data_IF_283949711991
#
_entry.id   IF_283949711991
#
_cell.length_a   1.000
_cell.length_b   1.000
_cell.length_c   1.000
_cell.angle_alpha   90.00
_cell.angle_beta   90.00
_cell.angle_gamma   90.00
#
_symmetry.space_group_name_H-M   'P 1'
#
loop_
_entity.id
_entity.type
_entity.pdbx_description
1 polymer ?
#
# COMPACT_ATOMS: atom_id res chain seq x y z
N UNK A 1 -47.79 26.76 -18.74
CA UNK A 1 -49.58 27.13 -18.22
C UNK A 1 -48.75 28.04 -17.09
N UNK A 2 -48.69 29.60 -17.39
CA UNK A 2 -48.34 30.70 -16.62
C UNK A 2 -49.96 30.84 -15.79
N UNK A 3 -49.69 30.47 -14.56
CA UNK A 3 -49.87 30.46 -13.18
C UNK A 3 -50.35 32.09 -13.06
N UNK A 4 -51.25 32.96 -13.31
CA UNK A 4 -51.18 34.50 -13.24
C UNK A 4 -52.31 34.78 -12.19
N UNK A 5 -51.57 34.75 -10.77
CA UNK A 5 -52.59 34.65 -9.29
C UNK A 5 -52.35 36.41 -9.47
N UNK A 6 -53.59 36.45 -8.83
CA UNK A 6 -54.36 37.95 -8.25
C UNK A 6 -53.17 38.52 -7.01
N UNK A 7 -52.77 37.84 -6.63
CA UNK A 7 -52.13 37.85 -5.15
C UNK A 7 -51.21 38.45 -5.74
N UNK A 8 -50.60 39.89 -5.23
CA UNK A 8 -49.64 40.66 -5.20
C UNK A 8 -48.23 39.94 -4.36
N UNK A 9 -48.21 39.17 -3.26
CA UNK A 9 -47.08 38.40 -2.49
C UNK A 9 -46.82 37.75 -3.70
N UNK A 10 -47.57 37.06 -4.71
CA UNK A 10 -47.22 35.65 -5.22
C UNK A 10 -46.56 35.87 -6.78
N UNK A 11 -46.80 37.68 -7.03
CA UNK A 11 -46.43 38.00 -8.28
C UNK A 11 -45.02 38.65 -7.76
N UNK A 12 -44.14 38.80 -7.06
CA UNK A 12 -42.57 39.58 -6.73
C UNK A 12 -41.82 38.52 -7.39
N UNK A 13 -41.24 39.50 -8.22
CA UNK A 13 -39.77 39.40 -9.16
C UNK A 13 -38.79 38.21 -8.03
N UNK A 14 -39.10 38.94 -6.31
CA UNK A 14 -38.34 37.82 -5.61
C UNK A 14 -38.17 36.86 -5.40
N UNK A 15 -39.66 36.35 -5.77
CA UNK A 15 -40.37 34.83 -5.22
C UNK A 15 -39.91 34.30 -6.60
N UNK A 16 -39.93 34.66 -7.70
CA UNK A 16 -39.32 33.68 -9.50
C UNK A 16 -37.65 33.44 -9.85
N UNK A 17 -37.15 35.03 -8.41
CA UNK A 17 -35.72 34.75 -8.74
C UNK A 17 -35.48 33.34 -7.53
N UNK A 18 -35.76 33.53 -7.04
CA UNK A 18 -35.83 32.35 -5.81
C UNK A 18 -36.40 31.33 -5.86
N UNK A 19 -37.30 30.75 -6.79
CA UNK A 19 -37.77 29.37 -7.65
C UNK A 19 -36.76 29.00 -8.17
N UNK A 20 -36.22 30.11 -9.20
CA UNK A 20 -35.29 29.88 -10.48
C UNK A 20 -33.62 29.59 -9.85
N UNK A 21 -33.76 30.08 -8.68
CA UNK A 21 -32.45 29.96 -7.87
C UNK A 21 -31.97 28.36 -6.84
N UNK A 22 -33.18 28.03 -6.86
CA UNK A 22 -33.51 26.73 -6.32
C UNK A 22 -33.57 25.56 -7.48
N UNK A 23 -34.10 25.55 -8.41
CA UNK A 23 -34.02 24.89 -9.87
C UNK A 23 -32.45 24.62 -10.11
N UNK A 24 -31.75 25.66 -10.22
CA UNK A 24 -30.35 25.53 -10.46
C UNK A 24 -29.34 24.73 -9.60
N UNK A 25 -29.90 24.79 -8.07
CA UNK A 25 -29.31 23.79 -7.26
C UNK A 25 -29.86 22.57 -7.15
N UNK A 26 -30.46 21.84 -8.15
CA UNK A 26 -31.21 20.98 -7.73
C UNK A 26 -30.92 19.99 -9.18
N UNK A 27 -29.49 20.66 -10.31
CA UNK A 27 -28.48 19.26 -10.50
C UNK A 27 -28.91 18.42 -9.72
N UNK A 28 -29.50 17.13 -10.22
CA UNK A 28 -29.10 15.63 -9.63
C UNK A 28 -27.83 15.61 -9.91
N UNK A 29 -27.09 15.30 -8.87
CA UNK A 29 -25.46 15.03 -9.03
C UNK A 29 -25.90 13.22 -10.26
N UNK A 30 -25.57 13.06 -11.13
CA UNK A 30 -26.11 12.32 -12.18
C UNK A 30 -24.40 11.06 -11.42
N UNK A 31 -25.25 10.38 -10.64
CA UNK A 31 -24.06 9.80 -9.83
C UNK A 31 -23.62 8.53 -10.83
N UNK A 32 -22.84 9.11 -11.82
CA UNK A 32 -22.07 8.43 -12.64
C UNK A 32 -21.52 7.12 -11.97
N UNK A 33 -22.27 5.72 -12.15
CA UNK A 33 -21.91 4.46 -11.53
C UNK A 33 -20.69 3.53 -12.19
N UNK A 34 -19.83 4.89 -13.14
CA UNK A 34 -18.78 4.43 -13.58
C UNK A 34 -17.64 5.11 -12.53
N UNK A 35 -17.81 6.12 -11.68
CA UNK A 35 -17.10 6.83 -10.98
C UNK A 35 -16.71 6.40 -9.44
N UNK A 36 -17.33 5.25 -9.36
CA UNK A 36 -17.33 4.66 -7.66
C UNK A 36 -16.86 3.90 -7.72
N UNK A 37 -15.97 3.50 -6.29
CA UNK A 37 -14.52 2.50 -6.04
C UNK A 37 -16.12 0.99 -5.69
N UNK A 38 -15.10 -0.16 -6.80
CA UNK A 38 -15.43 -1.23 -6.66
C UNK A 38 -14.70 -1.81 -5.83
N UNK A 39 -14.75 -3.40 -5.66
CA UNK A 39 -13.99 -4.41 -4.37
C UNK A 39 -13.33 -5.40 -5.98
N UNK A 40 -13.75 -5.43 -7.12
CA UNK A 40 -13.37 -5.66 -7.90
C UNK A 40 -12.33 -5.03 -9.22
N UNK A 41 -12.80 -3.89 -9.18
CA UNK A 41 -11.95 -2.81 -9.69
C UNK A 41 -10.28 -2.97 -9.00
N UNK A 42 -10.57 -2.76 -7.65
CA UNK A 42 -9.61 -2.39 -7.00
C UNK A 42 -8.58 -3.80 -6.73
N UNK A 43 -9.26 -4.85 -7.32
CA UNK A 43 -8.23 -6.60 -7.19
C UNK A 43 -7.81 -6.13 -8.74
N UNK A 44 -8.64 -5.80 -9.88
CA UNK A 44 -7.88 -6.30 -11.06
C UNK A 44 -6.50 -5.01 -11.00
N UNK A 45 -6.68 -3.54 -10.67
CA UNK A 45 -5.78 -2.38 -10.20
C UNK A 45 -4.63 -2.91 -9.69
N UNK A 46 -4.81 -4.09 -8.01
CA UNK A 46 -3.78 -4.73 -7.12
C UNK A 46 -2.95 -6.07 -8.51
N UNK A 47 -3.35 -6.54 -8.88
CA UNK A 47 -2.79 -7.80 -10.31
C UNK A 47 -2.07 -6.84 -11.49
N UNK A 48 -2.54 -5.35 -11.65
CA UNK A 48 -1.83 -4.74 -12.27
C UNK A 48 -0.70 -4.23 -11.89
N UNK A 49 -0.85 -3.62 -10.85
CA UNK A 49 0.57 -3.02 -9.81
C UNK A 49 1.56 -4.61 -9.80
N UNK A 50 1.11 -5.68 -9.52
CA UNK A 50 1.60 -6.40 -9.25
C UNK A 50 2.62 -7.32 -10.52
N UNK A 51 1.60 -7.28 -11.47
CA UNK A 51 2.27 -7.52 -12.75
C UNK A 51 3.31 -6.34 -13.14
N UNK A 52 3.20 -5.18 -12.67
CA UNK A 52 4.58 -4.32 -13.26
C UNK A 52 5.51 -4.06 -12.21
N UNK A 53 5.20 -4.37 -11.19
CA UNK A 53 6.51 -4.75 -10.20
C UNK A 53 7.50 -6.00 -10.61
N UNK A 54 6.55 -7.08 -10.31
CA UNK A 54 7.64 -8.20 -10.86
C UNK A 54 8.26 -8.06 -12.19
N UNK A 55 7.66 -7.36 -13.24
CA UNK A 55 8.22 -7.12 -14.67
C UNK A 55 9.65 -6.67 -14.25
N UNK A 56 9.22 -5.32 -13.87
CA UNK A 56 10.36 -4.48 -13.27
C UNK A 56 11.43 -5.46 -12.71
N UNK A 57 11.28 -5.64 -11.93
CA UNK A 57 11.98 -6.79 -10.55
C UNK A 57 12.94 -7.66 -11.94
N UNK A 58 12.13 -8.45 -12.56
CA UNK A 58 12.99 -9.63 -13.26
C UNK A 58 13.77 -9.18 -14.25
N UNK A 59 13.32 -7.58 -14.42
CA UNK A 59 14.42 -6.82 -15.15
C UNK A 59 15.80 -7.07 -14.62
N UNK A 60 15.51 -6.02 -13.35
CA UNK A 60 16.60 -5.56 -12.46
C UNK A 60 17.22 -6.68 -12.22
N UNK A 61 17.00 -8.04 -11.81
CA UNK A 61 17.50 -9.64 -11.45
C UNK A 61 18.08 -9.64 -13.07
N UNK A 62 17.51 -9.99 -13.79
CA UNK A 62 18.74 -10.32 -15.01
C UNK A 62 19.78 -9.65 -15.36
N UNK A 63 19.18 -7.97 -15.32
CA UNK A 63 20.26 -7.14 -15.25
C UNK A 63 22.04 -7.54 -14.52
N UNK A 64 21.51 -7.56 -13.12
CA UNK A 64 22.30 -8.19 -11.73
C UNK A 64 22.99 -9.28 -12.00
N UNK A 65 22.60 -10.24 -12.51
CA UNK A 65 23.38 -11.50 -13.06
C UNK A 65 24.20 -11.76 -14.02
N UNK A 66 23.90 -10.18 -15.22
CA UNK A 66 24.75 -9.87 -16.46
C UNK A 66 25.40 -9.01 -16.06
N UNK A 67 26.23 -8.98 -14.97
CA UNK A 67 26.92 -8.05 -14.53
C UNK A 67 26.54 -6.47 -13.57
N UNK A 68 25.91 -5.94 -14.02
CA UNK A 68 24.86 -4.82 -13.35
C UNK A 68 24.89 -4.58 -11.81
N UNK A 69 25.60 -3.99 -11.59
CA UNK A 69 25.32 -3.34 -9.82
C UNK A 69 24.32 -3.19 -9.55
N UNK A 70 23.37 -4.16 -8.79
CA UNK A 70 22.13 -4.04 -8.52
C UNK A 70 22.04 -2.79 -7.51
N UNK A 71 22.61 -2.99 -7.07
CA UNK A 71 22.51 -1.49 -5.72
C UNK A 71 22.39 -0.19 -5.84
N UNK A 72 22.67 0.14 -7.12
CA UNK A 72 21.98 1.88 -7.76
C UNK A 72 20.75 1.56 -7.99
N UNK A 73 20.37 0.55 -9.09
CA UNK A 73 19.02 0.48 -9.58
C UNK A 73 17.81 0.29 -7.75
N UNK A 74 18.68 -0.27 -7.20
CA UNK A 74 17.70 -0.46 -5.76
C UNK A 74 17.40 0.58 -4.92
N UNK A 75 18.53 1.86 -4.70
CA UNK A 75 18.55 2.69 -4.52
C UNK A 75 17.90 4.09 -4.77
N UNK A 76 17.87 4.54 -6.60
CA UNK A 76 17.22 4.78 -6.58
C UNK A 76 15.29 4.63 -7.00
N UNK A 77 15.51 3.13 -7.05
CA UNK A 77 13.74 2.74 -7.03
C UNK A 77 13.80 3.12 -5.42
N UNK A 78 14.09 2.59 -4.18
CA UNK A 78 13.85 2.94 -3.15
C UNK A 78 13.54 4.87 -3.13
N UNK A 79 14.44 5.65 -3.36
CA UNK A 79 13.96 6.90 -3.43
C UNK A 79 12.56 7.39 -3.98
N UNK A 80 13.08 6.97 -5.52
CA UNK A 80 11.61 7.64 -6.00
C UNK A 80 10.16 6.70 -6.15
N UNK A 81 10.11 5.35 -5.05
CA UNK A 81 9.10 4.71 -5.01
C UNK A 81 8.66 5.34 -3.40
N UNK A 82 9.18 5.92 -2.30
CA UNK A 82 9.19 6.55 -1.36
C UNK A 82 8.49 8.28 -1.73
N UNK A 83 8.74 8.95 -2.60
CA UNK A 83 8.43 10.00 -3.06
C UNK A 83 7.21 9.53 -3.57
N UNK A 84 6.89 9.14 -4.44
CA UNK A 84 5.18 8.65 -4.87
C UNK A 84 4.74 8.39 -4.08
N UNK A 85 5.24 7.47 -2.90
CA UNK A 85 4.09 7.27 -1.82
C UNK A 85 3.48 8.73 -0.79
N UNK A 86 4.67 9.36 -0.84
CA UNK A 86 4.33 10.67 -0.06
C UNK A 86 3.35 11.41 -0.93
N UNK A 87 3.33 11.63 -2.20
CA UNK A 87 2.66 12.52 -2.73
C UNK A 87 1.28 11.63 -3.33
N UNK A 88 1.23 10.22 -2.73
CA UNK A 88 0.05 9.61 -2.76
C UNK A 88 -0.93 9.78 -1.20
N UNK A 89 -0.20 9.92 -0.54
CA UNK A 89 -0.62 10.20 0.87
C UNK A 89 -1.29 11.27 0.99
N UNK A 90 -0.74 12.51 0.32
CA UNK A 90 -1.05 13.76 0.43
C UNK A 90 -2.02 14.32 -0.31
N UNK A 91 -2.43 13.36 -1.93
CA UNK A 91 -3.03 13.61 -2.63
C UNK A 91 -3.22 12.16 -3.14
N UNK A 92 -4.55 11.71 -2.64
CA UNK A 92 -5.17 10.41 -3.31
C UNK A 92 -5.20 10.40 -4.64
N UNK A 93 -6.64 11.40 -5.04
CA UNK A 93 -6.41 11.84 -6.48
C UNK A 93 -5.62 11.73 -7.37
N UNK A 94 -4.15 11.28 -7.25
CA UNK A 94 -3.27 10.98 -8.33
C UNK A 94 -3.01 9.89 -8.58
N UNK A 95 -3.50 8.77 -7.68
CA UNK A 95 -3.24 7.70 -7.47
C UNK A 95 -3.08 6.68 -8.90
N UNK A 96 -4.28 6.86 -9.93
CA UNK A 96 -4.36 6.14 -10.86
C UNK A 96 -2.52 6.54 -12.10
N UNK A 97 -1.90 7.78 -11.71
CA UNK A 97 -0.57 7.73 -12.47
C UNK A 97 0.54 7.79 -11.22
N UNK A 98 -0.23 7.52 -9.85
CA UNK A 98 1.31 7.57 -8.79
C UNK A 98 1.43 6.08 -8.94
N UNK A 99 0.17 4.93 -8.59
CA UNK A 99 0.54 3.54 -8.14
C UNK A 99 1.36 2.73 -9.42
N UNK A 100 0.98 3.37 -10.48
CA UNK A 100 1.88 2.30 -11.63
C UNK A 100 3.22 2.48 -11.40
N UNK A 101 3.53 4.22 -11.48
CA UNK A 101 4.58 4.77 -11.35
C UNK A 101 5.85 3.97 -9.85
N UNK A 102 4.72 3.84 -8.99
CA UNK A 102 5.32 3.57 -7.68
C UNK A 102 5.92 2.20 -7.64
N UNK A 103 4.74 1.11 -8.35
CA UNK A 103 5.18 -0.69 -8.48
C UNK A 103 6.84 -0.52 -9.24
N UNK A 104 6.26 0.23 -10.98
CA UNK A 104 7.96 -0.12 -11.88
C UNK A 104 9.23 0.36 -10.74
N UNK A 105 9.04 1.78 -9.87
CA UNK A 105 10.48 1.96 -9.30
C UNK A 105 10.39 0.76 -7.79
N UNK A 106 9.10 0.59 -7.36
CA UNK A 106 9.82 -0.10 -5.97
C UNK A 106 9.95 -1.67 -6.53
N UNK A 107 9.42 -2.08 -7.98
CA UNK A 107 9.93 -3.60 -8.40
C UNK A 107 11.60 -3.25 -9.09
N UNK A 108 12.49 -1.98 -9.15
CA UNK A 108 13.40 -1.83 -9.45
C UNK A 108 13.89 -1.90 -7.91
N UNK A 109 13.80 -1.75 -7.37
CA UNK A 109 14.20 -2.05 -5.55
C UNK A 109 14.13 -3.23 -5.16
N UNK A 110 13.04 -4.12 -5.33
CA UNK A 110 12.76 -5.38 -4.86
C UNK A 110 13.70 -6.35 -5.78
N UNK A 111 13.94 -5.90 -6.92
CA UNK A 111 14.21 -7.01 -7.92
C UNK A 111 15.70 -6.54 -7.80
N UNK A 112 16.68 -5.61 -7.37
CA UNK A 112 17.97 -5.06 -6.50
C UNK A 112 18.51 -5.80 -5.27
N UNK A 113 17.77 -5.47 -4.44
CA UNK A 113 17.45 -6.11 -3.08
C UNK A 113 18.13 -7.75 -3.68
N UNK A 114 16.31 -8.21 -4.09
CA UNK A 114 16.50 -10.01 -4.37
C UNK A 114 17.94 -10.46 -5.27
N UNK A 115 18.18 -9.68 -5.92
CA UNK A 115 19.58 -10.11 -6.72
C UNK A 115 20.69 -10.92 -5.58
N UNK A 116 20.91 -9.37 -4.65
CA UNK A 116 22.27 -9.03 -3.78
C UNK A 116 21.79 -10.46 -2.52
N UNK A 117 20.61 -10.42 -2.53
CA UNK A 117 20.23 -11.76 -1.25
C UNK A 117 20.43 -12.96 -1.98
N UNK A 118 20.12 -13.64 -3.26
CA UNK A 118 19.75 -14.43 -3.21
C UNK A 118 21.98 -14.49 -4.20
N UNK A 119 22.29 -13.66 -4.26
CA UNK A 119 24.00 -14.09 -4.53
C UNK A 119 24.70 -14.71 -3.01
N UNK A 120 24.16 -13.86 -1.73
CA UNK A 120 24.59 -14.27 -0.57
C UNK A 120 24.14 -15.35 -0.04
N UNK A 121 22.88 -15.93 -0.15
CA UNK A 121 22.26 -17.19 -0.11
C UNK A 121 21.13 -17.68 -1.28
N UNK A 122 21.90 -18.60 -1.99
CA UNK A 122 21.17 -18.90 -3.06
C UNK A 122 19.84 -20.03 -2.46
N UNK A 123 18.95 -19.37 -3.39
CA UNK A 123 17.45 -20.41 -2.80
C UNK A 123 16.34 -19.30 -2.06
N UNK A 124 17.27 -18.14 -0.97
CA UNK A 124 16.62 -17.46 -0.54
C UNK A 124 15.25 -16.38 -0.76
N UNK A 125 14.76 -15.93 -2.43
CA UNK A 125 14.40 -15.31 -2.85
C UNK A 125 12.88 -16.04 -2.89
N UNK A 126 13.08 -17.65 -2.95
CA UNK A 126 11.70 -18.23 -3.60
C UNK A 126 11.37 -18.60 -2.79
N UNK A 127 12.56 -18.25 -1.57
CA UNK A 127 11.24 -18.76 -0.40
C UNK A 127 10.50 -17.67 0.40
N UNK A 128 11.38 -16.62 0.38
CA UNK A 128 10.51 -15.08 1.14
C UNK A 128 9.13 -15.30 0.07
N UNK A 129 9.43 -15.43 -1.36
CA UNK A 129 8.17 -14.71 -2.05
C UNK A 129 7.45 -16.11 -1.84
N UNK A 130 7.41 -17.52 -1.56
CA UNK A 130 6.67 -18.59 -1.09
C UNK A 130 5.63 -18.21 0.30
N UNK A 131 6.48 -17.81 1.29
CA UNK A 131 5.91 -17.07 2.31
C UNK A 131 5.17 -15.85 2.48
N UNK A 132 5.65 -14.99 2.21
CA UNK A 132 4.75 -14.15 1.59
C UNK A 132 3.46 -14.31 1.33
N UNK A 133 3.27 -15.49 -0.21
CA UNK A 133 2.42 -15.67 -0.73
C UNK A 133 1.24 -16.50 0.44
N UNK A 134 1.94 -17.48 0.60
CA UNK A 134 1.52 -18.19 1.78
C UNK A 134 0.25 -16.97 2.90
N UNK A 135 1.45 -16.27 3.46
CA UNK A 135 0.46 -15.44 4.49
C UNK A 135 -0.21 -14.70 4.08
N UNK A 136 -0.22 -14.00 2.69
CA UNK A 136 -1.25 -13.31 2.32
C UNK A 136 -2.32 -13.87 1.92
N UNK A 137 -2.59 -15.33 1.04
CA UNK A 137 -3.57 -16.23 1.50
C UNK A 137 -4.45 -16.47 2.56
N UNK A 138 -3.71 -17.12 3.68
CA UNK A 138 -4.23 -17.35 4.94
C UNK A 138 -4.17 -15.96 5.53
N UNK A 139 -4.40 -15.09 5.30
CA UNK A 139 -4.63 -13.92 5.95
C UNK A 139 -6.17 -13.12 5.22
N UNK A 140 -5.83 -13.33 3.96
CA UNK A 140 -7.24 -13.40 2.96
C UNK A 140 -8.54 -14.09 3.75
N UNK A 141 -7.85 -15.37 3.84
CA UNK A 141 -9.14 -16.34 3.90
C UNK A 141 -9.71 -16.04 5.35
N UNK A 142 -8.81 -16.22 6.10
CA UNK A 142 -9.46 -15.61 7.66
C UNK A 142 -9.93 -14.24 7.54
N UNK A 143 -9.51 -13.11 7.15
CA UNK A 143 -10.38 -12.26 6.74
C UNK A 143 -12.20 -12.04 6.09
N UNK A 144 -11.63 -12.82 4.88
CA UNK A 144 -13.01 -13.69 4.15
C UNK A 144 -14.19 -14.36 4.99
N UNK A 145 -13.99 -15.42 5.56
CA UNK A 145 -14.06 -16.40 6.57
C UNK A 145 -14.51 -15.33 7.90
N UNK A 146 -14.54 -13.68 8.04
CA UNK A 146 -14.93 -13.04 9.19
C UNK A 146 -14.55 -13.77 10.41
N UNK A 147 -13.75 -14.85 10.69
CA UNK A 147 -12.88 -14.99 11.46
C UNK A 147 -11.67 -14.31 12.56
N UNK A 148 -11.21 -13.36 11.88
CA UNK A 148 -10.61 -12.10 12.73
C UNK A 148 -11.43 -10.78 11.83
N UNK A 149 -11.88 -10.04 13.31
CA UNK A 149 -12.63 -9.08 12.63
C UNK A 149 -11.78 -7.64 13.20
N UNK A 150 -12.23 -6.92 12.39
CA UNK A 150 -11.15 -5.58 11.99
C UNK A 150 -12.21 -4.42 13.01
N UNK A 151 -11.92 -4.54 14.28
CA UNK A 151 -12.78 -3.57 15.39
C UNK A 151 -11.33 -2.24 15.46
N UNK A 152 -12.33 -1.33 16.15
CA UNK A 152 -11.36 0.07 16.01
C UNK A 152 -10.37 -0.08 17.08
N UNK A 153 -10.16 -0.71 18.04
CA UNK A 153 -9.08 -1.35 18.98
C UNK A 153 -8.42 -2.36 17.91
N UNK A 154 -8.35 -3.00 17.19
CA UNK A 154 -7.85 -3.95 16.39
C UNK A 154 -6.80 -2.55 15.80
N UNK A 155 -7.61 -1.77 15.26
CA UNK A 155 -6.98 -0.82 13.95
C UNK A 155 -6.11 0.16 15.18
N UNK A 156 -6.18 0.38 16.04
CA UNK A 156 -5.20 1.44 17.00
C UNK A 156 -3.80 0.80 17.45
N UNK A 157 -4.02 -0.49 17.55
CA UNK A 157 -2.90 -1.53 18.36
C UNK A 157 -2.27 -1.48 17.03
N UNK A 158 -2.86 -1.94 15.67
CA UNK A 158 -1.64 -2.10 14.81
C UNK A 158 -1.02 -1.09 14.35
N UNK A 159 -1.91 0.24 14.12
CA UNK A 159 -1.16 1.33 13.60
C UNK A 159 -0.15 1.72 14.72
N UNK A 160 -0.37 1.35 16.10
CA UNK A 160 0.65 1.79 16.85
C UNK A 160 1.40 1.30 17.06
N UNK A 161 1.70 -0.07 16.75
CA UNK A 161 2.64 -1.18 16.45
C UNK A 161 3.66 -0.44 14.88
N UNK A 162 2.83 -0.46 14.10
CA UNK A 162 3.67 -0.57 12.82
C UNK A 162 3.97 1.05 13.25
N UNK A 163 3.73 2.27 13.76
CA UNK A 163 4.54 3.63 14.06
C UNK A 163 5.78 3.30 14.92
N UNK A 164 5.46 2.78 15.91
CA UNK A 164 6.85 2.22 16.49
C UNK A 164 7.86 1.78 16.02
N UNK A 165 7.61 0.30 15.21
CA UNK A 165 8.69 -0.44 14.21
C UNK A 165 9.07 1.30 13.32
N UNK A 166 8.26 1.81 12.87
CA UNK A 166 8.45 2.43 11.79
C UNK A 166 9.78 3.62 12.39
N UNK A 167 9.20 4.11 13.42
CA UNK A 167 9.92 4.92 14.58
C UNK A 167 11.22 4.24 14.68
N UNK A 168 11.02 3.13 15.30
CA UNK A 168 12.69 2.57 15.75
C UNK A 168 13.68 2.25 14.64
N UNK A 169 13.03 1.93 13.45
CA UNK A 169 14.33 1.39 12.32
C UNK A 169 14.30 2.85 11.65
N UNK A 170 13.65 4.23 11.83
CA UNK A 170 14.08 5.42 11.46
C UNK A 170 15.53 5.66 12.57
N UNK A 171 15.04 5.86 13.37
CA UNK A 171 15.86 6.00 14.53
C UNK A 171 17.26 5.14 14.66
N UNK A 172 16.98 4.13 14.19
CA UNK A 172 18.10 3.50 14.17
C UNK A 172 19.02 3.27 12.88
N UNK A 173 18.63 4.10 11.64
CA UNK A 173 19.07 4.10 10.51
C UNK A 173 19.93 5.65 10.87
N UNK A 174 19.55 6.62 11.33
CA UNK A 174 20.32 7.70 11.75
C UNK A 174 21.36 7.70 12.67
N UNK A 175 21.05 7.03 13.82
CA UNK A 175 22.09 6.75 14.57
C UNK A 175 23.33 6.05 14.08
N UNK A 176 22.62 5.40 12.91
CA UNK A 176 24.13 4.41 12.16
C UNK A 176 24.79 5.47 11.31
N UNK A 177 24.49 6.55 11.09
CA UNK A 177 25.06 7.65 10.40
C UNK A 177 25.85 8.23 10.92
N UNK A 178 25.77 8.23 12.39
CA UNK A 178 26.75 9.35 12.78
C UNK A 178 27.33 8.57 14.34
N UNK A 179 27.39 7.09 14.36
CA UNK A 179 28.43 6.24 15.20
C UNK A 179 28.23 5.23 14.52
N UNK A 180 28.83 4.29 14.97
CA UNK A 180 29.44 2.70 14.99
C UNK A 180 28.74 1.76 15.76
N UNK A 181 27.86 2.13 16.15
CA UNK A 181 26.11 2.01 16.47
C UNK A 181 25.43 0.39 15.58
N UNK A 182 25.85 -0.92 15.71
CA UNK A 182 25.09 -1.55 14.86
C UNK A 182 23.57 -2.12 16.10
N UNK A 183 22.73 -1.83 15.46
CA UNK A 183 21.13 -1.76 15.70
C UNK A 183 20.96 -3.54 16.25
N UNK A 184 20.69 -3.67 17.05
CA UNK A 184 20.26 -5.42 17.33
C UNK A 184 19.69 -6.12 16.07
N UNK A 185 19.01 -5.04 15.78
CA UNK A 185 18.12 -5.89 14.62
C UNK A 185 18.80 -6.53 13.25
N UNK A 186 20.13 -5.92 12.94
CA UNK A 186 20.94 -6.40 11.94
C UNK A 186 21.74 -7.38 12.45
N UNK A 187 21.91 -7.77 13.73
CA UNK A 187 22.90 -8.63 13.93
C UNK A 187 22.22 -10.14 13.75
N UNK A 188 22.91 -11.60 14.00
CA UNK A 188 22.46 -12.52 13.79
C UNK A 188 21.71 -13.51 15.57
N UNK A 189 21.88 -12.48 16.83
CA UNK A 189 21.04 -13.00 17.80
C UNK A 189 20.01 -13.52 17.89
N UNK A 190 19.51 -14.54 18.61
CA UNK A 190 18.11 -14.82 19.07
C UNK A 190 17.16 -13.92 18.93
N UNK A 191 17.31 -12.59 19.65
CA UNK A 191 16.94 -10.76 20.15
C UNK A 191 16.52 -10.55 18.43
N UNK A 192 17.43 -10.53 17.74
CA UNK A 192 17.19 -10.44 16.75
C UNK A 192 16.21 -10.74 15.64
N UNK A 193 16.17 -11.96 15.60
CA UNK A 193 15.47 -13.15 15.49
C UNK A 193 13.76 -13.00 15.74
N UNK A 194 13.90 -12.92 16.90
CA UNK A 194 12.47 -12.66 17.69
C UNK A 194 11.93 -11.70 17.38
N UNK A 195 12.56 -10.28 16.60
CA UNK A 195 12.55 -8.91 16.16
C UNK A 195 12.06 -9.13 14.97
N UNK A 196 12.62 -9.94 13.90
CA UNK A 196 12.29 -9.80 12.81
C UNK A 196 10.81 -10.75 12.74
N UNK A 197 10.83 -12.33 13.64
CA UNK A 197 9.09 -12.79 13.69
C UNK A 197 8.11 -11.87 13.88
N UNK A 198 8.54 -10.93 14.98
CA UNK A 198 7.66 -9.86 15.75
C UNK A 198 6.98 -8.76 14.57
N UNK A 199 8.21 -8.31 14.04
CA UNK A 199 7.66 -7.21 12.59
C UNK A 199 6.98 -8.30 11.72
N UNK A 200 7.38 -9.35 11.53
CA UNK A 200 6.72 -10.17 10.05
C UNK A 200 4.96 -10.46 10.98
N UNK A 201 5.00 -10.23 11.86
CA UNK A 201 3.52 -10.75 12.79
C UNK A 201 2.84 -9.45 12.29
N UNK A 202 3.15 -8.25 12.90
CA UNK A 202 2.57 -7.27 12.82
C UNK A 202 2.30 -6.58 11.05
N UNK A 203 3.02 -6.50 9.96
CA UNK A 203 3.09 -6.11 8.87
C UNK A 203 2.21 -7.45 8.30
N UNK A 204 1.79 -9.12 8.55
CA UNK A 204 0.83 -9.60 8.34
C UNK A 204 -0.96 -8.67 8.43
N UNK A 205 -0.78 -8.47 10.02
CA UNK A 205 -1.71 -7.97 10.63
C UNK A 205 -2.32 -6.57 9.88
N UNK A 206 -1.18 -5.75 9.42
CA UNK A 206 -1.54 -4.75 8.26
C UNK A 206 -2.70 -5.19 7.05
N UNK A 207 -2.32 -6.59 6.42
CA UNK A 207 -3.06 -6.70 5.60
C UNK A 207 -4.45 -6.72 5.95
N UNK A 208 -4.95 -7.20 7.25
CA UNK A 208 -6.31 -6.99 7.62
C UNK A 208 -6.80 -5.80 7.38
N UNK A 209 -6.02 -4.56 7.61
CA UNK A 209 -6.60 -3.34 8.06
C UNK A 209 -6.67 -2.73 6.47
N UNK A 210 -5.34 -3.22 5.38
CA UNK A 210 -5.72 -3.08 4.31
C UNK A 210 -7.53 -3.86 3.31
N UNK A 211 -7.20 -4.68 3.48
CA UNK A 211 -8.66 -5.51 3.54
C UNK A 211 -9.72 -4.98 3.68
N UNK A 212 -10.43 -4.61 5.50
CA UNK A 212 -11.04 -3.52 5.79
C UNK A 212 -10.87 -2.24 4.94
N UNK A 213 -10.35 -1.54 4.58
CA UNK A 213 -10.43 -0.20 4.18
C UNK A 213 -10.80 -0.72 2.82
N UNK A 214 -10.08 -1.65 1.99
CA UNK A 214 -10.51 -1.33 0.22
C UNK A 214 -11.89 -1.86 0.56
N UNK A 215 -12.67 -3.10 1.38
CA UNK A 215 -14.14 -3.47 1.40
C UNK A 215 -14.88 -2.05 1.71
N UNK A 216 -14.46 -1.20 3.15
CA UNK A 216 -15.12 -0.10 3.32
C UNK A 216 -15.24 0.86 2.38
N UNK A 217 -14.38 1.23 1.87
CA UNK A 217 -13.92 1.72 0.42
C UNK A 217 -15.08 1.53 -0.82
N UNK A 218 -14.91 0.29 -0.96
CA UNK A 218 -16.19 -0.02 -1.85
C UNK A 218 -18.00 0.27 -1.32
N UNK A 219 -18.01 -0.32 -0.04
CA UNK A 219 -19.34 0.20 0.30
C UNK A 219 -19.56 1.20 0.70
N UNK A 220 -19.17 2.28 1.13
CA UNK A 220 -19.46 3.84 0.93
C UNK A 220 -19.60 4.54 -0.04
N UNK A 221 -18.81 3.64 -1.37
CA UNK A 221 -18.99 4.07 -2.85
C UNK A 221 -17.83 5.80 -2.99
N UNK A 222 -16.58 5.33 -2.72
CA UNK A 222 -15.51 6.39 -2.33
C UNK A 222 -15.56 6.62 -4.05
N UNK A 223 -14.67 7.48 -4.32
CA UNK A 223 -14.25 7.98 -5.74
C UNK A 223 -13.48 6.76 -6.48
N UNK A 224 -13.64 6.62 -7.85
CA UNK A 224 -13.16 5.54 -8.22
C UNK A 224 -11.23 5.54 -8.25
N UNK A 225 -10.80 6.87 -8.31
CA UNK A 225 -9.35 6.94 -8.18
C UNK A 225 -8.79 6.18 -6.81
N UNK A 226 -9.56 5.92 -5.25
CA UNK A 226 -9.26 5.11 -4.60
C UNK A 226 -9.37 3.72 -5.01
N UNK A 227 -9.57 2.88 -5.69
CA UNK A 227 -9.17 1.51 -6.07
C UNK A 227 -7.68 1.43 -6.44
N UNK A 228 -7.00 2.62 -7.08
CA UNK A 228 -5.63 2.20 -7.07
C UNK A 228 -4.88 3.11 -5.96
N UNK A 229 -5.20 4.15 -5.04
CA UNK A 229 -4.84 4.28 -3.93
C UNK A 229 -4.60 2.69 -2.84
N UNK A 230 -5.72 2.35 -2.67
CA UNK A 230 -6.06 0.71 -1.83
C UNK A 230 -4.90 -0.62 -2.12
N UNK A 231 -5.24 -0.35 -3.76
CA UNK A 231 -4.11 -1.21 -4.61
C UNK A 231 -2.45 -1.20 -4.31
N UNK A 232 -2.51 0.14 -4.35
CA UNK A 232 -0.94 0.58 -3.69
C UNK A 232 -1.09 0.23 -2.11
N UNK A 233 -1.66 0.24 -1.51
CA UNK A 233 -1.50 0.27 0.20
C UNK A 233 -1.48 -1.16 0.24
N UNK A 234 -1.81 -1.90 -0.37
CA UNK A 234 -1.75 -3.54 0.25
C UNK A 234 -0.61 -3.63 -0.99
N UNK A 235 -0.12 -3.30 -1.97
CA UNK A 235 1.35 -3.36 -2.73
C UNK A 235 2.21 -3.26 -1.52
N UNK A 236 2.48 -2.07 -0.84
CA UNK A 236 3.32 -1.42 0.02
C UNK A 236 3.59 -2.36 1.14
N UNK A 237 2.27 -3.05 1.75
CA UNK A 237 1.85 -4.03 2.94
C UNK A 237 3.10 -5.32 2.29
N UNK A 238 2.78 -5.82 1.47
CA UNK A 238 2.95 -6.92 1.02
C UNK A 238 4.29 -6.98 0.16
N UNK A 239 4.93 -6.09 -0.08
CA UNK A 239 6.33 -5.61 -0.36
C UNK A 239 7.57 -5.75 1.55
N UNK A 240 6.41 -4.88 2.26
CA UNK A 240 7.29 -4.78 3.17
C UNK A 240 7.02 -5.88 3.67
N UNK A 241 6.30 -7.11 4.02
CA UNK A 241 6.26 -8.48 4.22
C UNK A 241 7.31 -9.41 3.80
N UNK A 242 7.52 -9.30 2.16
CA UNK A 242 8.71 -9.80 1.79
C UNK A 242 9.65 -9.66 2.07
N UNK A 243 10.13 -8.17 2.16
CA UNK A 243 11.40 -7.89 2.86
C UNK A 243 11.72 -8.56 4.20
N UNK A 244 10.82 -8.34 5.00
CA UNK A 244 10.94 -9.11 6.55
C UNK A 244 11.37 -10.56 6.51
N UNK A 245 10.91 -11.31 5.14
CA UNK A 245 10.72 -12.63 5.42
C UNK A 245 12.05 -12.97 4.60
N UNK A 246 12.93 -11.36 3.56
CA UNK A 246 14.03 -12.05 3.35
C UNK A 246 15.12 -11.60 3.87
N UNK A 247 15.12 -10.84 5.12
CA UNK A 247 15.73 -10.09 6.30
C UNK A 247 15.59 -11.83 7.51
N UNK A 248 14.62 -12.27 7.62
CA UNK A 248 14.67 -13.29 8.90
C UNK A 248 15.15 -14.66 7.84
N UNK A 249 15.36 -14.95 6.58
CA UNK A 249 15.68 -16.78 6.43
C UNK A 249 17.12 -16.23 6.21
N UNK A 250 17.31 -14.84 5.80
CA UNK A 250 19.38 -14.42 5.93
C UNK A 250 19.84 -14.77 7.09
N UNK A 251 18.97 -13.93 8.33
CA UNK A 251 19.26 -14.59 9.83
C UNK A 251 19.89 -16.03 9.92
N UNK A 252 18.59 -16.65 9.35
CA UNK A 252 18.21 -18.47 9.89
C UNK A 252 19.47 -19.07 8.87
N UNK A 253 19.79 -18.49 7.80
CA UNK A 253 20.95 -19.33 6.89
C UNK A 253 22.63 -18.59 7.36
N UNK A 254 22.54 -17.75 7.82
CA UNK A 254 23.87 -17.58 8.19
C UNK A 254 24.46 -17.84 9.38
N UNK A 255 23.52 -18.28 10.31
CA UNK A 255 23.55 -19.11 11.62
C UNK A 255 24.68 -20.69 11.36
N UNK A 256 24.25 -20.90 9.98
CA UNK A 256 24.26 -22.18 9.81
C UNK A 256 25.51 -22.37 9.04
#
# INVERSE_FOLDING_TARGET
MSFNSKNPFLNNKTFSTAVSKNEEVHQATIIDYNDEMTLSGTINKSLILFLLLTASATVIWWLAFNGMNPMVPAIGGAIVGLVLVLISAFKPQYSPYLAPGYALFEGLFIGGISAIFEAMYPGIVIQAVGATFVTFMVCLGLYKYKIVKVTEQFKSVIVAATLAIATYYLISWVFSMFTSFVPVHYGNSMMSIGISIFVIVVAALNLFLDFDRIEKGAEQKMPKYMEWYGAMGLMITLVWLYIEFLRLLSKLNSKN
#
